data_IF_263935046679
#
_entry.id   IF_263935046679
#
_cell.length_a   1.000
_cell.length_b   1.000
_cell.length_c   1.000
_cell.angle_alpha   90.00
_cell.angle_beta   90.00
_cell.angle_gamma   90.00
#
_symmetry.space_group_name_H-M   'P 1'
#
loop_
_entity.id
_entity.type
_entity.pdbx_description
1 polymer ?
#
# COMPACT_ATOMS: atom_id res chain seq x y z
N UNK A 1 -14.70 -26.15 4.74
CA UNK A 1 -14.07 -25.60 4.37
C UNK A 1 -13.56 -24.04 4.75
N UNK A 2 -13.12 -24.28 5.85
CA UNK A 2 -12.81 -22.80 6.30
C UNK A 2 -11.32 -22.07 5.48
N UNK A 3 -11.82 -21.24 4.80
CA UNK A 3 -10.59 -20.07 4.17
C UNK A 3 -9.72 -19.67 5.28
N UNK A 4 -8.82 -19.87 4.90
CA UNK A 4 -7.47 -19.77 6.04
C UNK A 4 -7.51 -18.22 5.87
N UNK A 5 -7.48 -17.37 7.02
CA UNK A 5 -7.11 -15.63 7.48
C UNK A 5 -5.10 -15.74 6.46
N UNK A 6 -5.42 -15.02 5.37
CA UNK A 6 -4.23 -14.85 4.72
C UNK A 6 -3.73 -13.84 5.95
N UNK A 7 -2.40 -13.87 6.45
CA UNK A 7 -1.44 -13.44 7.19
C UNK A 7 -1.09 -12.34 6.59
N UNK A 8 -1.49 -11.46 5.67
CA UNK A 8 -1.10 -10.37 4.84
C UNK A 8 0.14 -9.51 5.50
N UNK A 9 1.35 -9.92 6.00
CA UNK A 9 2.63 -9.87 5.90
C UNK A 9 2.65 -8.24 5.35
N UNK A 10 3.78 -7.40 6.17
CA UNK A 10 3.74 -6.17 5.98
C UNK A 10 3.43 -4.95 4.55
N UNK A 11 3.05 -4.16 4.81
CA UNK A 11 2.25 -3.31 4.08
C UNK A 11 3.18 -2.86 2.33
N UNK A 12 2.63 -3.34 1.29
CA UNK A 12 3.18 -2.76 0.16
C UNK A 12 2.14 -2.60 -0.74
N UNK A 13 1.74 -1.46 -0.67
CA UNK A 13 0.43 -0.52 -1.44
C UNK A 13 -0.12 -1.18 -2.78
N UNK A 14 1.10 -1.30 -3.08
CA UNK A 14 1.30 -1.57 -4.60
C UNK A 14 1.09 -3.14 -5.33
N UNK A 15 0.85 -4.10 -4.07
CA UNK A 15 0.48 -5.14 -4.62
C UNK A 15 2.04 -6.06 -5.46
N UNK A 16 3.08 -5.61 -5.45
CA UNK A 16 4.33 -6.34 -5.90
C UNK A 16 4.86 -6.98 -4.91
N UNK A 17 4.90 -8.12 -5.64
CA UNK A 17 5.67 -9.68 -5.28
C UNK A 17 6.80 -9.05 -4.98
N UNK A 18 7.59 -8.85 -5.40
CA UNK A 18 9.25 -8.67 -5.59
C UNK A 18 9.56 -7.49 -5.32
N UNK A 19 8.87 -6.85 -4.71
CA UNK A 19 8.94 -5.13 -4.70
C UNK A 19 10.64 -4.97 -3.65
N UNK A 20 10.92 -5.91 -2.76
CA UNK A 20 11.92 -5.85 -2.18
C UNK A 20 13.10 -5.84 -3.00
N UNK A 21 13.01 -6.84 -3.84
CA UNK A 21 14.12 -7.49 -4.71
C UNK A 21 14.17 -6.04 -5.55
N UNK A 22 13.41 -5.49 -6.34
CA UNK A 22 13.61 -4.04 -6.92
C UNK A 22 14.07 -3.09 -6.62
N UNK A 23 13.54 -3.17 -5.23
CA UNK A 23 14.20 -1.87 -4.10
C UNK A 23 15.86 -2.06 -4.07
N UNK A 24 16.19 -3.08 -3.94
CA UNK A 24 17.77 -3.01 -4.16
C UNK A 24 18.48 -3.43 -5.23
N UNK A 25 18.08 -3.39 -6.34
CA UNK A 25 18.55 -3.06 -7.82
C UNK A 25 18.77 -1.78 -7.79
N UNK A 26 17.56 -1.01 -7.46
CA UNK A 26 17.54 0.25 -7.71
C UNK A 26 18.27 1.04 -6.57
N UNK A 27 18.61 0.14 -5.23
CA UNK A 27 19.72 0.76 -4.29
C UNK A 27 21.51 0.68 -4.95
N UNK A 28 21.69 -0.45 -5.45
CA UNK A 28 23.26 -1.24 -5.80
C UNK A 28 23.34 -0.62 -7.59
N UNK A 29 22.38 -0.36 -8.13
CA UNK A 29 22.70 -0.08 -9.26
C UNK A 29 24.05 0.99 -10.12
N UNK A 30 24.45 1.12 -8.91
CA UNK A 30 25.24 2.35 -9.28
C UNK A 30 26.67 1.76 -8.96
N UNK A 31 26.88 0.95 -8.25
CA UNK A 31 27.77 0.17 -7.71
C UNK A 31 28.14 -1.23 -8.14
N UNK A 32 27.05 -1.69 -8.75
CA UNK A 32 27.22 -3.15 -9.49
C UNK A 32 26.46 -3.15 -10.65
N UNK A 33 26.42 -3.73 -12.02
CA UNK A 33 26.36 -4.27 -12.98
C UNK A 33 24.74 -4.55 -12.54
N UNK A 34 23.29 -3.86 -13.54
CA UNK A 34 22.14 -4.34 -13.07
C UNK A 34 21.87 -5.64 -13.40
N UNK A 35 22.44 -6.15 -14.38
CA UNK A 35 22.57 -7.75 -14.87
C UNK A 35 22.94 -8.82 -13.94
N UNK A 36 23.78 -8.22 -13.26
CA UNK A 36 24.37 -9.31 -12.28
C UNK A 36 23.78 -9.27 -11.22
N UNK A 37 23.08 -7.93 -10.56
CA UNK A 37 22.03 -7.72 -9.55
C UNK A 37 20.75 -8.59 -9.83
N UNK A 38 20.18 -8.62 -11.03
CA UNK A 38 19.15 -9.34 -10.99
C UNK A 38 19.34 -10.93 -10.91
N UNK A 39 20.60 -11.51 -11.02
CA UNK A 39 21.00 -12.73 -11.37
C UNK A 39 20.92 -13.04 -9.85
N UNK A 40 21.94 -12.48 -9.18
CA UNK A 40 21.88 -13.04 -7.54
C UNK A 40 20.47 -12.78 -6.95
N UNK A 41 19.55 -11.91 -7.22
CA UNK A 41 18.20 -11.65 -7.11
C UNK A 41 17.19 -12.62 -7.41
N UNK A 42 17.99 -13.83 -8.42
CA UNK A 42 16.86 -14.46 -9.02
C UNK A 42 15.49 -14.00 -9.32
N UNK A 43 15.41 -13.02 -10.16
CA UNK A 43 14.28 -12.08 -10.87
C UNK A 43 15.10 -11.53 -12.51
N UNK A 44 13.71 -11.73 -13.39
CA UNK A 44 14.27 -11.12 -14.76
C UNK A 44 14.34 -9.68 -14.42
N UNK A 45 15.30 -9.23 -15.76
CA UNK A 45 15.73 -7.75 -15.99
C UNK A 45 14.50 -7.31 -16.52
N UNK A 46 13.92 -7.82 -17.17
CA UNK A 46 12.38 -7.24 -17.84
C UNK A 46 10.96 -6.93 -16.65
N UNK A 47 11.44 -7.17 -15.83
CA UNK A 47 10.41 -7.29 -14.43
C UNK A 47 10.73 -6.10 -13.57
N UNK A 48 12.23 -6.04 -13.84
CA UNK A 48 13.12 -4.85 -13.01
C UNK A 48 12.72 -3.65 -13.71
N UNK A 49 12.62 -3.20 -15.07
CA UNK A 49 12.81 -2.38 -15.81
C UNK A 49 10.93 -2.35 -16.13
N UNK A 50 10.20 -3.21 -15.90
CA UNK A 50 8.41 -2.72 -16.12
C UNK A 50 8.53 -2.05 -14.59
N UNK A 51 8.69 -2.47 -13.33
CA UNK A 51 8.62 -1.82 -11.98
C UNK A 51 8.79 -0.48 -12.45
N UNK A 52 10.16 -0.63 -12.61
CA UNK A 52 10.69 1.01 -12.84
C UNK A 52 9.75 2.47 -13.53
N UNK A 53 9.20 1.69 -14.53
CA UNK A 53 8.37 1.85 -15.48
C UNK A 53 7.11 2.19 -15.09
N UNK A 54 6.73 1.38 -13.85
CA UNK A 54 5.44 1.53 -13.79
C UNK A 54 4.57 2.30 -13.32
N UNK A 55 3.36 3.13 -13.67
CA UNK A 55 2.77 4.07 -13.83
C UNK A 55 1.88 3.78 -12.28
N UNK A 56 1.29 4.28 -11.18
CA UNK A 56 -0.17 3.94 -10.20
C UNK A 56 -1.39 3.69 -11.34
N UNK A 57 -2.13 2.55 -11.09
CA UNK A 57 -3.33 2.51 -11.60
C UNK A 57 -4.65 3.36 -10.95
N UNK A 58 -5.31 4.01 -11.61
CA UNK A 58 -6.30 4.77 -10.72
C UNK A 58 -7.01 4.80 -9.32
N UNK A 59 -7.16 3.50 -9.13
CA UNK A 59 -8.00 2.86 -8.60
C UNK A 59 -6.54 3.21 -6.67
N UNK A 60 -5.52 2.77 -7.46
CA UNK A 60 -4.35 3.06 -6.36
C UNK A 60 -4.40 4.80 -5.77
N UNK A 61 -3.86 5.34 -7.44
CA UNK A 61 -4.30 6.90 -6.83
C UNK A 61 -5.99 6.83 -5.78
N UNK A 62 -7.11 6.26 -6.02
CA UNK A 62 -7.81 6.30 -5.08
C UNK A 62 -7.82 6.27 -4.03
N UNK A 63 -6.96 4.78 -3.57
CA UNK A 63 -6.58 4.16 -2.69
C UNK A 63 -5.84 5.17 -1.50
N UNK A 64 -4.74 5.86 -2.37
CA UNK A 64 -3.69 6.60 -2.04
C UNK A 64 -4.30 8.03 -0.92
N UNK A 65 -5.11 8.63 -1.94
CA UNK A 65 -6.20 9.84 -1.46
C UNK A 65 -6.78 9.41 -0.58
N UNK A 66 -7.39 8.72 -0.30
CA UNK A 66 -8.42 7.75 1.05
C UNK A 66 -7.54 7.63 2.09
N UNK A 67 -6.39 7.40 1.88
CA UNK A 67 -5.17 6.75 3.14
C UNK A 67 -4.67 8.47 3.51
N UNK A 68 -4.90 8.98 2.83
CA UNK A 68 -5.06 10.29 2.88
C UNK A 68 -5.66 10.97 4.25
N UNK A 69 -6.68 10.74 3.59
CA UNK A 69 -7.70 11.83 4.11
C UNK A 69 -8.03 10.88 5.61
N UNK A 70 -8.08 9.68 5.54
CA UNK A 70 -7.66 8.71 6.83
C UNK A 70 -7.11 8.48 7.96
N UNK A 71 -5.76 9.54 7.48
CA UNK A 71 -4.31 9.79 8.44
C UNK A 71 -5.01 11.01 8.93
N UNK A 72 -5.46 11.79 8.22
CA UNK A 72 -5.76 13.20 8.78
C UNK A 72 -6.68 13.60 9.72
N UNK A 73 -7.99 12.94 9.75
CA UNK A 73 -8.74 12.50 10.35
C UNK A 73 -8.62 11.78 11.76
N UNK A 74 -7.61 10.94 11.36
CA UNK A 74 -6.93 10.23 12.47
C UNK A 74 -5.81 11.04 13.57
N UNK A 75 -5.12 11.87 12.76
CA UNK A 75 -4.77 12.20 13.37
C UNK A 75 -5.26 14.02 14.24
N UNK A 76 -6.13 14.57 13.79
CA UNK A 76 -6.83 15.53 13.61
C UNK A 76 -7.93 15.16 15.00
N UNK A 77 -8.10 14.08 15.46
CA UNK A 77 -8.99 13.60 17.07
C UNK A 77 -7.70 12.60 17.67
N UNK A 78 -6.23 12.76 17.32
CA UNK A 78 -5.40 12.26 18.16
C UNK A 78 -5.27 10.67 18.45
N UNK A 79 -6.12 9.68 17.38
CA UNK A 79 -6.18 8.23 17.28
C UNK A 79 -7.09 7.77 18.31
N UNK A 80 -8.00 8.82 18.69
CA UNK A 80 -9.32 8.60 19.23
C UNK A 80 -10.34 8.01 18.82
N UNK A 81 -10.82 8.21 17.21
CA UNK A 81 -11.60 7.37 16.58
C UNK A 81 -10.82 6.30 15.45
N UNK A 82 -11.67 5.15 15.86
CA UNK A 82 -11.09 3.46 15.43
C UNK A 82 -12.69 3.79 13.76
N UNK A 83 -12.00 2.73 12.95
CA UNK A 83 -12.88 2.61 11.55
C UNK A 83 -14.05 3.08 11.72
N UNK A 84 -14.85 2.52 12.63
CA UNK A 84 -16.09 3.24 12.12
C UNK A 84 -16.75 4.22 11.92
N UNK A 85 -15.80 5.33 13.18
CA UNK A 85 -16.08 6.98 13.53
C UNK A 85 -15.22 7.80 12.01
N UNK A 86 -13.87 7.03 11.61
CA UNK A 86 -13.52 7.42 10.38
C UNK A 86 -14.52 7.06 9.06
N UNK A 87 -14.95 5.98 9.03
CA UNK A 87 -16.26 6.08 7.99
C UNK A 87 -17.47 6.86 7.81
N UNK A 88 -17.75 6.77 9.29
CA UNK A 88 -18.97 8.12 9.42
C UNK A 88 -18.77 9.28 9.11
N UNK A 89 -17.00 10.20 9.52
CA UNK A 89 -16.88 11.13 9.16
C UNK A 89 -16.48 11.36 7.40
N UNK A 90 -15.73 10.33 6.87
CA UNK A 90 -15.43 10.31 5.20
C UNK A 90 -17.07 10.76 4.85
N UNK A 91 -18.56 10.03 5.37
CA UNK A 91 -19.42 9.68 4.87
C UNK A 91 -20.11 11.12 4.99
N UNK A 92 -20.72 11.67 6.12
CA UNK A 92 -20.75 12.74 6.79
C UNK A 92 -20.46 14.23 6.45
N UNK A 93 -19.33 14.14 6.98
CA UNK A 93 -18.43 15.25 6.76
C UNK A 93 -17.58 15.69 5.90
N UNK A 94 -16.90 14.77 4.49
CA UNK A 94 -16.48 14.52 3.25
C UNK A 94 -17.22 14.47 2.10
N UNK A 95 -18.64 14.18 2.54
CA UNK A 95 -19.19 13.50 1.09
C UNK A 95 -19.05 12.26 0.53
N UNK A 96 -17.81 11.33 0.83
CA UNK A 96 -17.44 10.45 0.38
C UNK A 96 -18.00 9.10 0.42
N UNK A 97 -18.51 8.47 -1.02
CA UNK A 97 -19.15 7.45 -1.23
C UNK A 97 -17.65 6.52 -0.50
N UNK A 98 -17.76 6.05 0.05
CA UNK A 98 -16.79 4.95 -0.06
C UNK A 98 -17.32 3.87 0.88
N UNK A 99 -16.83 2.21 0.96
CA UNK A 99 -17.56 1.52 1.41
C UNK A 99 -16.67 1.13 3.10
N UNK A 100 -17.35 0.55 4.25
CA UNK A 100 -16.61 0.61 5.27
C UNK A 100 -15.70 -0.72 5.18
N UNK A 101 -15.72 -1.75 4.78
CA UNK A 101 -14.71 -2.94 4.50
C UNK A 101 -13.50 -2.26 3.44
N UNK A 102 -13.85 -1.23 2.98
CA UNK A 102 -12.12 -0.76 2.14
C UNK A 102 -12.16 0.34 3.21
N UNK A 103 -12.72 0.80 3.93
CA UNK A 103 -12.22 2.21 5.09
C UNK A 103 -10.86 0.69 6.21
N UNK A 104 -12.06 0.42 6.52
CA UNK A 104 -11.33 -1.09 7.90
C UNK A 104 -10.10 -1.58 7.27
N UNK A 105 -10.27 -2.65 5.78
CA UNK A 105 -9.26 -2.57 5.31
C UNK A 105 -7.75 -1.76 5.06
N UNK A 106 -8.38 -0.60 4.66
CA UNK A 106 -6.72 0.03 4.51
C UNK A 106 -6.20 1.05 5.86
N UNK A 107 -7.40 0.95 7.17
CA UNK A 107 -6.59 1.19 8.19
C UNK A 107 -5.56 0.35 8.91
N UNK A 108 -6.20 -1.34 8.60
CA UNK A 108 -5.29 -2.17 9.39
C UNK A 108 -4.35 -2.12 8.32
N UNK A 109 -4.02 -2.10 6.99
CA UNK A 109 -2.49 -1.60 6.65
C UNK A 109 -1.80 -0.57 7.06
N UNK A 110 -2.50 0.45 7.63
CA UNK A 110 -2.03 1.39 8.20
C UNK A 110 -1.44 1.23 9.97
N UNK A 111 -2.09 -0.42 10.02
CA UNK A 111 -1.61 -0.31 11.39
C UNK A 111 -2.78 0.63 12.05
N UNK A 112 -3.24 1.22 12.10
CA UNK A 112 -3.84 2.85 12.90
C UNK A 112 -5.33 1.15 13.33
N UNK A 113 -5.75 1.99 14.75
CA UNK A 113 -6.65 1.34 15.58
C UNK A 113 -7.89 1.54 14.43
N UNK A 114 -8.22 -0.29 14.68
CA UNK A 114 -10.07 0.14 13.94
C UNK A 114 -10.70 -0.44 14.92
#
# INVERSE_FOLDING_TARGET
>A
FKKGRRNRKEVDETGIRQKASYQTVKAFKNLYPIAWLCSVLKISRSSYYKWLHRKPSNKEIENQKLIKDIVDIYNKYKGIYGYRRIYIYLRLKLHQKVNHKRVYRLMNQLNLKS
#
